data_IF_086009984013
#
_entry.id   IF_086009984013
#
_cell.length_a   1.000
_cell.length_b   1.000
_cell.length_c   1.000
_cell.angle_alpha   90.00
_cell.angle_beta   90.00
_cell.angle_gamma   90.00
#
_symmetry.space_group_name_H-M   'P 1'
#
loop_
_entity.id
_entity.type
_entity.pdbx_description
1 polymer ?
#
# COMPACT_ATOMS: atom_id res chain seq x y z
N UNK A 1 0.93 15.97 -7.33
CA UNK A 1 1.89 14.48 -6.49
C UNK A 1 0.42 13.73 -6.41
N UNK A 2 0.10 12.67 -5.93
CA UNK A 2 -0.30 11.68 -5.42
C UNK A 2 -0.22 11.03 -3.99
N UNK A 3 -1.06 11.27 -3.78
CA UNK A 3 -1.33 10.93 -1.46
C UNK A 3 -2.22 9.60 -1.70
N UNK A 4 -1.58 8.74 -1.43
CA UNK A 4 -2.15 7.58 -0.99
C UNK A 4 -2.09 6.82 0.56
N UNK A 5 -3.26 6.48 1.16
CA UNK A 5 -3.43 5.83 2.85
C UNK A 5 -3.86 4.48 2.01
N UNK A 6 -2.96 3.83 2.55
CA UNK A 6 -2.89 2.05 2.07
C UNK A 6 -4.12 1.96 3.46
N UNK A 7 -5.05 0.70 3.28
CA UNK A 7 -6.29 0.57 4.62
C UNK A 7 -6.03 -0.97 4.54
N UNK A 8 -6.32 -1.35 5.65
CA UNK A 8 -6.37 -3.01 5.71
C UNK A 8 -4.76 -3.32 6.12
N UNK A 9 -4.54 -5.08 6.43
CA UNK A 9 -3.46 -5.32 6.76
C UNK A 9 -2.45 -5.41 5.56
N UNK A 10 -1.21 -5.87 5.74
CA UNK A 10 0.09 -5.67 5.01
C UNK A 10 0.06 -6.03 3.87
N UNK A 11 -0.39 -7.10 3.31
CA UNK A 11 -0.78 -7.52 1.65
C UNK A 11 -1.53 -6.56 1.30
N UNK A 12 -2.63 -6.39 1.96
CA UNK A 12 -3.71 -5.04 1.44
C UNK A 12 -2.57 -3.50 0.83
N UNK A 13 -2.11 -3.42 1.79
CA UNK A 13 -1.68 -1.80 1.64
C UNK A 13 -0.32 -2.19 1.01
N UNK A 14 0.44 -3.12 0.50
CA UNK A 14 1.22 -3.35 -0.82
C UNK A 14 1.09 -3.32 -1.83
N UNK A 15 -0.37 -4.11 -2.11
CA UNK A 15 -0.88 -3.81 -2.88
C UNK A 15 -1.37 -2.57 -3.73
N UNK A 16 -2.24 -2.05 -2.59
CA UNK A 16 -2.42 -0.27 -2.74
C UNK A 16 -1.37 0.58 -3.19
N UNK A 17 -0.36 0.72 -2.50
CA UNK A 17 0.66 1.22 -3.01
C UNK A 17 1.22 0.76 -4.41
N UNK A 18 1.45 -0.22 -4.65
CA UNK A 18 1.86 -0.77 -6.03
C UNK A 18 0.76 -0.10 -6.98
N UNK A 19 -0.55 -0.24 -6.57
CA UNK A 19 -1.72 0.13 -8.15
C UNK A 19 -1.42 1.45 -7.55
N UNK A 20 -1.18 2.15 -6.74
CA UNK A 20 -0.72 3.99 -6.73
C UNK A 20 0.24 4.44 -7.08
N UNK A 21 1.51 3.68 -7.86
CA UNK A 21 2.23 3.50 -8.23
C UNK A 21 2.74 3.61 -9.69
N UNK A 22 1.65 2.74 -9.75
CA UNK A 22 1.13 2.49 -11.63
C UNK A 22 1.16 3.99 -11.88
N UNK A 23 -0.05 4.57 -11.05
CA UNK A 23 -0.94 5.81 -11.55
C UNK A 23 0.06 7.09 -11.64
N UNK A 24 0.47 6.73 -10.31
CA UNK A 24 1.42 7.84 -10.46
C UNK A 24 2.71 8.02 -11.47
N UNK A 25 2.83 7.00 -11.97
CA UNK A 25 4.00 6.57 -13.05
C UNK A 25 3.36 6.93 -14.74
N UNK A 26 2.28 6.56 -14.29
CA UNK A 26 1.11 6.88 -16.05
C UNK A 26 0.90 8.64 -15.70
N UNK A 27 0.64 9.21 -14.56
CA UNK A 27 0.32 10.50 -14.96
C UNK A 27 1.58 11.76 -14.54
N UNK A 28 3.06 11.44 -14.51
CA UNK A 28 4.34 11.18 -14.85
C UNK A 28 4.21 12.63 -12.97
N UNK A 29 3.62 11.81 -11.89
CA UNK A 29 3.29 12.24 -10.60
C UNK A 29 4.55 11.47 -9.80
N UNK A 30 4.85 12.45 -8.51
CA UNK A 30 4.87 11.90 -7.40
C UNK A 30 4.21 11.07 -6.89
N UNK A 31 4.42 9.72 -5.81
CA UNK A 31 3.89 9.35 -5.03
C UNK A 31 4.18 9.51 -3.14
N UNK A 32 3.12 10.20 -2.44
CA UNK A 32 3.36 9.80 -1.32
C UNK A 32 2.77 9.05 -0.30
N UNK A 33 3.22 8.16 0.33
CA UNK A 33 2.47 7.09 1.04
C UNK A 33 1.83 7.92 2.84
N UNK A 34 0.87 7.71 3.32
CA UNK A 34 0.48 7.70 4.17
C UNK A 34 0.08 6.42 5.04
N UNK A 35 1.32 6.22 5.87
CA UNK A 35 1.16 4.79 6.30
C UNK A 35 0.92 4.49 8.11
N UNK A 36 -0.76 4.32 7.78
CA UNK A 36 -1.28 4.81 9.43
C UNK A 36 -0.73 3.69 10.17
N UNK A 37 -0.30 3.64 11.28
CA UNK A 37 -0.19 2.37 12.61
C UNK A 37 -1.80 2.37 13.26
N UNK A 38 -2.18 1.19 13.12
CA UNK A 38 -3.05 0.95 13.85
C UNK A 38 -3.44 -0.38 14.32
N UNK A 39 -4.85 -1.13 14.45
CA UNK A 39 -5.35 -2.00 15.43
C UNK A 39 -4.64 -2.94 14.29
N UNK A 40 -5.43 -2.77 12.91
CA UNK A 40 -4.69 -3.74 11.88
C UNK A 40 -3.31 -4.35 11.16
N UNK A 41 -2.50 -3.66 11.53
CA UNK A 41 -1.29 -3.62 11.24
C UNK A 41 -0.50 -2.02 12.28
N UNK A 42 0.04 -2.53 13.18
CA UNK A 42 0.56 -2.18 14.66
C UNK A 42 1.86 -1.45 14.41
N UNK A 43 2.68 -1.72 13.28
CA UNK A 43 3.75 -1.34 13.37
C UNK A 43 4.08 -0.46 12.25
N UNK A 44 5.27 0.53 12.44
CA UNK A 44 5.75 1.64 11.30
C UNK A 44 6.18 0.81 10.46
N UNK A 45 6.65 1.46 8.84
CA UNK A 45 6.69 1.08 7.59
C UNK A 45 8.08 0.65 7.89
N UNK A 46 9.23 1.53 8.06
CA UNK A 46 10.52 1.07 8.43
C UNK A 46 11.06 0.17 9.65
N UNK A 47 9.92 -0.88 10.14
CA UNK A 47 9.76 -1.84 11.22
C UNK A 47 9.74 -3.09 10.32
N UNK A 48 8.94 -2.97 8.87
CA UNK A 48 8.95 -3.90 8.42
C UNK A 48 9.78 -4.35 7.15
N UNK A 49 9.94 -2.86 6.70
CA UNK A 49 10.85 -2.04 5.30
C UNK A 49 12.30 -1.66 5.10
N UNK A 50 13.04 -1.85 4.37
CA UNK A 50 14.11 -0.62 3.94
C UNK A 50 13.39 0.71 3.32
N UNK A 51 14.08 1.46 3.36
CA UNK A 51 14.01 2.77 2.49
C UNK A 51 13.79 2.61 1.10
N UNK A 52 13.29 3.31 0.43
CA UNK A 52 13.35 2.92 -0.77
C UNK A 52 12.74 4.31 -1.68
N UNK A 53 13.25 5.33 -2.64
CA UNK A 53 13.09 5.92 -3.24
C UNK A 53 11.83 5.60 -4.23
N UNK A 54 11.05 4.84 -4.22
CA UNK A 54 9.51 4.32 -4.68
C UNK A 54 8.77 5.71 -4.91
N UNK A 55 8.40 5.64 -3.24
CA UNK A 55 7.72 7.24 -2.80
C UNK A 55 8.19 7.99 -1.46
N UNK A 56 7.84 8.91 -1.38
CA UNK A 56 7.47 9.47 -0.26
C UNK A 56 7.20 8.77 1.12
N UNK A 57 7.13 8.59 2.18
CA UNK A 57 6.54 8.27 3.30
C UNK A 57 6.49 8.91 4.34
N UNK A 58 5.35 8.88 5.23
CA UNK A 58 4.98 9.27 6.18
C UNK A 58 4.13 7.92 7.48
N UNK A 59 4.51 8.11 8.69
CA UNK A 59 3.70 7.33 9.87
C UNK A 59 3.10 8.48 10.07
N UNK A 60 1.95 7.80 10.61
CA UNK A 60 0.80 8.61 11.11
C UNK A 60 0.32 7.37 12.26
N UNK A 61 -0.04 8.07 13.44
CA UNK A 61 -0.82 7.22 14.63
C UNK A 61 -1.66 7.49 15.15
N UNK A 62 -2.46 8.57 14.73
CA UNK A 62 -3.75 8.68 14.80
C UNK A 62 -4.20 9.64 14.20
N UNK A 63 -5.95 9.18 13.52
CA UNK A 63 -6.89 9.66 12.46
C UNK A 63 -7.07 11.17 12.72
N UNK A 64 -6.50 11.99 13.40
CA UNK A 64 -6.61 13.40 13.43
C UNK A 64 -5.17 14.07 13.19
N UNK A 65 -3.94 12.95 12.62
CA UNK A 65 -2.77 14.03 12.28
C UNK A 65 -3.37 15.25 11.29
N UNK A 66 -2.91 16.29 11.48
CA UNK A 66 -2.65 17.42 11.09
C UNK A 66 -2.46 17.33 9.44
N UNK A 67 -1.72 16.89 9.07
CA UNK A 67 -1.10 17.00 7.38
C UNK A 67 -2.36 15.74 6.70
N UNK A 68 -2.60 14.84 7.24
CA UNK A 68 -3.67 13.88 6.96
C UNK A 68 -4.84 14.70 6.55
N UNK A 69 -5.57 15.26 7.62
CA UNK A 69 -6.28 16.08 7.88
C UNK A 69 -6.36 17.49 6.82
N UNK A 70 -5.28 17.84 6.55
CA UNK A 70 -4.99 18.63 5.40
C UNK A 70 -5.49 18.52 4.36
N UNK A 71 -4.55 17.26 3.90
CA UNK A 71 -4.62 16.48 2.48
C UNK A 71 -6.21 16.22 2.36
N UNK A 72 -7.24 15.21 3.16
CA UNK A 72 -7.97 15.46 2.88
C UNK A 72 -9.24 16.16 2.82
N UNK A 73 -9.22 17.47 3.37
CA UNK A 73 -9.49 18.89 3.07
C UNK A 73 -9.42 19.60 2.00
N UNK A 74 -8.17 19.47 1.15
CA UNK A 74 -8.07 19.90 0.25
C UNK A 74 -7.82 18.86 -1.45
N UNK A 75 -7.89 17.88 -1.40
CA UNK A 75 -7.69 17.34 -2.00
C UNK A 75 -8.95 16.31 -2.11
N UNK A 76 -9.16 15.92 -3.72
CA UNK A 76 -10.62 15.23 -4.22
C UNK A 76 -10.39 13.62 -3.52
N UNK A 77 -11.25 13.17 -2.64
CA UNK A 77 -11.06 11.75 -2.11
C UNK A 77 -11.43 10.73 -2.68
N UNK A 78 -10.73 9.93 -3.08
CA UNK A 78 -10.86 8.63 -4.00
C UNK A 78 -11.03 7.28 -2.93
N UNK A 79 -11.89 6.95 -2.99
CA UNK A 79 -12.37 5.67 -1.52
C UNK A 79 -12.24 4.39 -2.39
N UNK A 80 -12.94 3.34 -2.12
CA UNK A 80 -13.09 1.88 -2.63
C UNK A 80 -13.79 1.92 -3.38
N UNK A 81 -15.33 2.11 -2.70
CA UNK A 81 -16.30 2.13 -4.11
C UNK A 81 -16.06 2.63 -5.29
N UNK A 82 -15.45 3.79 -5.47
CA UNK A 82 -15.74 4.70 -6.70
C UNK A 82 -14.02 3.91 -6.99
N UNK A 83 -13.26 3.34 -6.97
CA UNK A 83 -12.38 2.48 -7.58
C UNK A 83 -12.60 1.09 -7.93
N UNK A 84 -13.86 0.33 -7.35
CA UNK A 84 -14.82 -1.04 -7.86
C UNK A 84 -15.15 -0.36 -8.95
N UNK A 85 -15.83 0.16 -8.87
CA UNK A 85 -16.41 0.71 -9.93
C UNK A 85 -16.06 1.47 -11.14
N UNK A 86 -14.78 1.59 -11.42
CA UNK A 86 -14.13 2.39 -12.40
C UNK A 86 -13.17 1.26 -13.05
N UNK A 87 -12.26 0.05 -11.70
CA UNK A 87 -11.71 -0.63 -12.33
C UNK A 87 -12.11 -1.72 -12.70
N UNK A 88 -10.99 -2.16 -14.14
CA UNK A 88 -11.06 -3.51 -15.43
C UNK A 88 -10.07 -4.68 -14.63
N UNK A 89 -10.14 -5.48 -15.16
CA UNK A 89 -8.61 -6.66 -15.17
C UNK A 89 -7.94 -5.67 -15.64
N UNK A 90 -7.35 -5.10 -16.57
CA UNK A 90 -6.26 -4.16 -16.97
C UNK A 90 -6.09 -2.82 -15.82
N UNK A 91 -6.67 -2.89 -15.07
CA UNK A 91 -6.88 -1.69 -14.02
C UNK A 91 -7.42 -0.55 -14.36
N UNK A 92 -7.36 0.91 -13.84
CA UNK A 92 -8.26 1.77 -14.40
C UNK A 92 -8.36 2.32 -15.86
N UNK A 93 -9.47 2.51 -16.36
CA UNK A 93 -9.06 2.89 -17.59
C UNK A 93 -8.57 4.18 -18.10
N UNK A 94 -7.79 4.56 -18.86
CA UNK A 94 -6.89 5.67 -19.64
C UNK A 94 -7.76 7.27 -19.19
N UNK A 95 -9.50 6.80 -19.68
CA UNK A 95 -10.47 7.90 -19.81
C UNK A 95 -10.85 8.16 -18.05
N UNK A 96 -10.86 7.70 -17.30
CA UNK A 96 -11.33 7.67 -16.29
C UNK A 96 -9.97 8.41 -15.36
N UNK A 97 -8.67 7.72 -15.79
CA UNK A 97 -7.48 8.35 -14.93
C UNK A 97 -7.19 9.77 -15.66
N UNK A 98 -7.52 10.01 -16.64
CA UNK A 98 -7.35 11.66 -17.51
C UNK A 98 -8.17 12.45 -16.60
N UNK A 99 -9.44 11.72 -15.93
CA UNK A 99 -10.59 12.73 -15.65
C UNK A 99 -10.38 13.04 -14.33
N UNK A 100 -9.13 12.49 -13.48
CA UNK A 100 -9.28 12.15 -12.26
C UNK A 100 -8.19 14.01 -11.93
N UNK A 101 -8.75 14.72 -10.93
CA UNK A 101 -7.88 16.15 -10.86
C UNK A 101 -6.08 15.93 -10.27
N UNK A 102 -5.74 16.69 -10.71
CA UNK A 102 -4.35 16.55 -10.01
C UNK A 102 -4.04 16.53 -8.18
N UNK A 103 -4.80 16.94 -7.67
CA UNK A 103 -5.00 17.13 -6.23
C UNK A 103 -6.00 15.49 -5.91
N UNK A 104 -5.28 14.67 -5.66
CA UNK A 104 -5.45 13.44 -5.48
C UNK A 104 -5.48 12.90 -4.24
N UNK A 105 -6.03 12.63 -2.74
CA UNK A 105 -6.20 11.52 -2.07
C UNK A 105 -6.56 10.21 -2.24
N UNK A 106 -6.33 8.56 -2.46
CA UNK A 106 -6.61 8.14 -2.20
C UNK A 106 -6.76 7.07 -0.62
N UNK A 107 -7.88 6.70 -0.39
CA UNK A 107 -8.16 6.23 0.78
C UNK A 107 -8.36 4.53 0.53
N UNK A 108 -7.65 3.74 0.22
CA UNK A 108 -8.51 2.02 -0.36
C UNK A 108 -6.72 1.13 0.67
N UNK A 109 -7.84 -0.01 0.07
CA UNK A 109 -7.35 -1.36 0.20
C UNK A 109 -7.14 -2.24 -1.33
N UNK A 110 -8.15 -1.61 -2.24
CA UNK A 110 -8.11 -1.96 -3.08
C UNK A 110 -6.98 -2.08 -4.27
N UNK A 111 -6.56 -3.42 -4.90
CA UNK A 111 -6.08 -3.47 -6.25
C UNK A 111 -6.66 -2.76 -7.27
N UNK A 112 -6.36 -1.58 -7.79
CA UNK A 112 -6.88 -0.66 -8.95
C UNK A 112 -5.67 -0.80 -10.16
N UNK A 113 -4.88 -1.27 -10.17
CA UNK A 113 -3.84 -1.30 -11.18
C UNK A 113 -2.84 -2.57 -10.83
N UNK A 114 -2.94 -3.97 -11.71
CA UNK A 114 -2.10 -4.91 -11.74
C UNK A 114 -0.60 -4.42 -11.49
N UNK A 115 0.26 -4.90 -10.52
CA UNK A 115 1.44 -4.82 -10.58
C UNK A 115 1.96 -5.70 -9.97
N UNK A 116 3.16 -5.99 -10.10
CA UNK A 116 3.90 -7.71 -9.51
C UNK A 116 5.51 -7.41 -9.20
N UNK A 117 5.66 -5.97 -9.55
CA UNK A 117 6.69 -5.35 -8.74
C UNK A 117 6.31 -4.78 -7.13
N UNK A 118 7.57 -5.70 -6.35
CA UNK A 118 7.53 -5.51 -4.86
C UNK A 118 8.71 -5.24 -4.33
N UNK A 119 9.43 -4.79 -5.39
CA UNK A 119 10.89 -4.51 -5.40
C UNK A 119 11.35 -3.49 -3.78
N UNK A 120 10.02 -2.18 -3.99
CA UNK A 120 10.14 -1.19 -2.43
C UNK A 120 9.65 -1.94 -1.81
N UNK A 121 9.25 -2.93 -1.47
CA UNK A 121 9.26 -3.80 -0.16
C UNK A 121 10.20 -4.23 0.47
N UNK A 122 11.41 -4.44 0.33
CA UNK A 122 11.99 -4.98 0.49
C UNK A 122 11.85 -5.34 2.07
N UNK A 123 12.58 -6.56 2.97
CA UNK A 123 12.43 -6.54 4.32
C UNK A 123 13.76 -5.99 5.35
N UNK A 124 13.70 -5.65 5.87
CA UNK A 124 14.63 -4.92 6.87
C UNK A 124 15.43 -6.34 7.19
N UNK A 125 16.93 -5.76 7.65
CA UNK A 125 17.93 -6.59 7.57
C UNK A 125 17.19 -7.93 8.44
N UNK A 126 17.12 -7.31 9.75
CA UNK A 126 16.52 -8.60 10.43
C UNK A 126 15.42 -9.15 10.44
N UNK A 127 14.42 -8.79 9.38
CA UNK A 127 13.80 -9.66 9.31
C UNK A 127 14.02 -10.64 8.22
N UNK A 128 14.74 -10.46 7.66
CA UNK A 128 15.34 -10.83 6.04
C UNK A 128 16.50 -12.71 7.15
N UNK A 129 16.81 -12.05 8.08
CA UNK A 129 18.17 -12.64 8.65
C UNK A 129 17.28 -14.13 9.66
N UNK A 130 16.13 -13.21 10.49
CA UNK A 130 14.96 -14.14 11.15
C UNK A 130 14.59 -15.50 10.04
N UNK A 131 14.11 -14.85 8.66
CA UNK A 131 13.35 -15.77 7.62
C UNK A 131 14.44 -16.79 7.27
N UNK A 132 16.01 -16.36 6.83
CA UNK A 132 16.84 -17.10 6.43
C UNK A 132 17.28 -18.07 7.66
N UNK A 133 17.38 -17.65 8.69
CA UNK A 133 17.73 -19.00 9.86
C UNK A 133 16.67 -19.51 9.99
N UNK A 134 15.30 -19.42 9.94
CA UNK A 134 14.18 -20.45 9.68
C UNK A 134 14.07 -21.30 8.38
N UNK A 135 14.64 -20.94 7.56
CA UNK A 135 14.69 -21.05 6.22
C UNK A 135 16.03 -22.26 5.57
N UNK A 136 16.69 -21.98 6.26
CA UNK A 136 17.95 -22.85 6.09
C UNK A 136 18.22 -24.62 6.23
N UNK A 137 16.91 -24.14 7.40
CA UNK A 137 16.82 -25.98 7.40
C UNK A 137 15.75 -26.73 6.45
N UNK A 138 15.17 -26.08 5.42
CA UNK A 138 14.07 -26.70 4.50
C UNK A 138 14.93 -26.93 3.55
N UNK A 139 14.33 -28.24 3.09
CA UNK A 139 14.30 -29.71 2.62
C UNK A 139 13.36 -29.07 1.01
N UNK A 140 13.49 -29.71 -0.22
CA UNK A 140 12.68 -30.10 -1.34
C UNK A 140 11.27 -30.22 -1.03
N UNK A 141 11.07 -30.80 -0.34
CA UNK A 141 9.72 -30.92 0.20
C UNK A 141 9.32 -30.67 1.49
N UNK A 142 9.14 -29.02 1.36
CA UNK A 142 8.57 -28.42 2.48
C UNK A 142 6.97 -28.21 2.70
N UNK A 143 6.20 -28.31 3.54
CA UNK A 143 4.57 -27.87 3.39
C UNK A 143 4.76 -26.69 4.53
N UNK A 144 3.84 -25.40 3.89
CA UNK A 144 3.78 -24.20 4.70
C UNK A 144 1.92 -24.21 4.58
N UNK A 145 1.82 -24.12 6.25
CA UNK A 145 0.26 -23.84 6.50
C UNK A 145 0.06 -22.60 7.33
N UNK A 146 -0.78 -21.99 6.08
CA UNK A 146 -1.05 -20.65 7.33
C UNK A 146 -2.53 -20.76 7.76
N UNK A 147 -2.95 -20.58 8.99
CA UNK A 147 -3.89 -20.63 9.64
C UNK A 147 -4.66 -19.46 9.95
N UNK A 148 -5.24 -18.53 9.92
CA UNK A 148 -6.27 -17.25 10.06
C UNK A 148 -6.92 -17.72 11.26
N UNK A 149 -6.43 -16.86 12.20
CA UNK A 149 -7.40 -17.18 13.63
C UNK A 149 -8.34 -15.25 13.70
N UNK A 150 -7.91 -14.11 13.09
CA UNK A 150 -8.57 -13.27 13.74
C UNK A 150 -9.81 -12.90 13.08
N UNK A 151 -10.35 -13.43 11.96
CA UNK A 151 -11.31 -13.12 10.88
C UNK A 151 -12.92 -13.58 11.51
N UNK A 152 -13.21 -15.02 12.78
CA UNK A 152 -14.16 -15.58 12.83
C UNK A 152 -14.41 -15.01 14.40
N UNK A 153 -15.17 -13.71 14.34
CA UNK A 153 -15.94 -13.46 15.19
C UNK A 153 -17.56 -13.87 14.80
#
# INVERSE_FOLDING_TARGET
MIIIQPIGGLCNRMRAINSARVLAKKRGETLKVIWNVNPELGCPFEELFQKTDAFSLRNIHSKWDPQKVFYQLTRMVVGNEELRANRTEQGLPDAYVASLPKNLYIATEEHFFPCHDYSPFQPTTEIADRVNAITAGFKSHNVGIHIRRTDNK
#
